data_IF_879708607344
#
_entry.id   IF_879708607344
#
_cell.length_a   1.000
_cell.length_b   1.000
_cell.length_c   1.000
_cell.angle_alpha   90.00
_cell.angle_beta   90.00
_cell.angle_gamma   90.00
#
_symmetry.space_group_name_H-M   'P 1'
#
loop_
_entity.id
_entity.type
_entity.pdbx_description
1 polymer ?
#
# COMPACT_ATOMS: atom_id res chain seq x y z
N UNK A 1 5.26 -21.40 -4.37
CA UNK A 1 6.43 -20.70 -4.26
C UNK A 1 5.86 -19.23 -4.71
N UNK A 2 7.04 -18.00 -4.48
CA UNK A 2 6.77 -16.88 -4.70
C UNK A 2 7.56 -16.50 -6.49
N UNK A 3 6.55 -15.66 -7.09
CA UNK A 3 7.18 -15.55 -8.49
C UNK A 3 9.06 -15.17 -8.42
N UNK A 4 9.41 -14.33 -7.36
CA UNK A 4 10.45 -13.74 -7.20
C UNK A 4 11.88 -15.25 -6.79
N UNK A 5 11.07 -16.76 -6.35
CA UNK A 5 12.48 -17.54 -5.75
C UNK A 5 12.13 -18.52 -7.55
N UNK A 6 10.92 -18.48 -8.01
CA UNK A 6 10.98 -19.15 -9.55
C UNK A 6 11.66 -18.33 -10.42
N UNK A 7 11.87 -16.89 -10.43
CA UNK A 7 12.47 -16.30 -11.24
C UNK A 7 14.05 -16.51 -10.88
N UNK A 8 14.56 -16.56 -9.95
CA UNK A 8 15.73 -16.78 -9.38
C UNK A 8 16.37 -17.90 -9.91
N UNK A 9 15.28 -19.12 -9.58
CA UNK A 9 15.82 -19.92 -9.86
C UNK A 9 15.41 -20.51 -11.76
N UNK A 10 14.69 -19.80 -12.25
CA UNK A 10 14.85 -20.29 -13.92
C UNK A 10 16.34 -19.21 -14.00
N UNK A 11 16.93 -18.47 -14.06
CA UNK A 11 18.23 -17.59 -13.90
C UNK A 11 19.35 -18.54 -13.60
N UNK A 12 19.32 -18.93 -12.00
CA UNK A 12 20.46 -19.71 -11.82
C UNK A 12 20.72 -21.13 -12.59
N UNK A 13 19.01 -21.89 -12.79
CA UNK A 13 18.91 -23.17 -13.26
C UNK A 13 18.68 -23.36 -15.24
N UNK A 14 19.47 -23.46 -15.48
CA UNK A 14 18.93 -23.38 -17.05
C UNK A 14 18.26 -24.61 -17.85
N UNK A 15 18.86 -25.93 -17.27
CA UNK A 15 18.36 -27.05 -17.65
C UNK A 15 17.60 -28.11 -16.50
N UNK A 16 16.61 -27.47 -16.80
CA UNK A 16 15.36 -28.53 -15.18
C UNK A 16 14.60 -29.09 -16.26
N UNK A 17 14.47 -30.57 -15.97
CA UNK A 17 13.48 -31.60 -16.26
C UNK A 17 12.08 -30.65 -16.55
N UNK A 18 11.60 -30.44 -15.52
CA UNK A 18 10.68 -29.54 -15.44
C UNK A 18 10.02 -28.37 -16.60
N UNK A 19 11.12 -27.87 -17.57
CA UNK A 19 10.90 -26.79 -18.31
C UNK A 19 9.85 -27.73 -19.35
N UNK A 20 10.53 -28.74 -19.36
CA UNK A 20 9.41 -29.52 -20.91
C UNK A 20 8.51 -29.87 -20.64
N UNK A 21 8.28 -30.41 -19.30
CA UNK A 21 7.19 -30.99 -18.90
C UNK A 21 5.23 -30.07 -18.91
N UNK A 22 4.24 -30.61 -18.96
CA UNK A 22 2.84 -29.79 -18.81
C UNK A 22 3.21 -29.04 -17.53
N UNK A 23 2.94 -27.72 -17.69
CA UNK A 23 2.64 -27.01 -16.30
C UNK A 23 1.22 -25.88 -16.40
N UNK A 24 0.44 -25.99 -15.15
CA UNK A 24 -0.12 -25.61 -14.72
C UNK A 24 -0.01 -24.29 -13.57
N UNK A 25 0.38 -22.83 -13.98
CA UNK A 25 0.87 -21.80 -13.33
C UNK A 25 -0.54 -21.18 -12.50
N UNK A 26 -1.08 -21.09 -11.32
CA UNK A 26 -1.85 -20.44 -10.71
C UNK A 26 -1.26 -19.35 -9.80
N UNK A 27 -1.60 -18.11 -10.41
CA UNK A 27 -1.03 -16.76 -9.84
C UNK A 27 -2.34 -16.29 -8.30
N UNK A 28 -1.97 -16.27 -7.62
CA UNK A 28 -2.58 -15.37 -6.78
C UNK A 28 -2.12 -14.00 -6.46
N UNK A 29 -3.08 -13.15 -6.59
CA UNK A 29 -3.18 -11.42 -6.20
C UNK A 29 -2.28 -11.39 -8.15
N UNK A 30 -2.69 -12.09 -8.97
CA UNK A 30 -1.84 -11.52 -10.14
C UNK A 30 -1.44 -10.55 -10.81
N UNK A 31 -2.06 -9.36 -10.23
CA UNK A 31 -1.68 -7.52 -10.81
C UNK A 31 -0.48 -7.68 -10.31
N UNK A 32 0.25 -8.07 -8.93
CA UNK A 32 1.75 -8.29 -8.94
C UNK A 32 2.95 -8.32 -9.83
N UNK A 33 1.97 -9.73 -9.90
CA UNK A 33 3.27 -10.81 -11.13
C UNK A 33 2.84 -10.05 -12.86
N UNK A 34 2.28 -9.79 -12.85
CA UNK A 34 1.76 -9.52 -14.41
C UNK A 34 3.18 -9.00 -15.38
N UNK A 35 3.87 -7.95 -14.72
CA UNK A 35 4.27 -7.27 -15.78
C UNK A 35 6.16 -7.45 -15.57
N UNK A 36 6.99 -8.08 -16.11
CA UNK A 36 7.97 -7.39 -16.29
C UNK A 36 8.95 -8.88 -16.59
N UNK A 37 10.29 -8.98 -16.12
CA UNK A 37 10.95 -9.57 -16.29
C UNK A 37 10.68 -11.12 -16.14
N UNK A 38 10.15 -10.81 -14.61
CA UNK A 38 9.93 -12.69 -14.23
C UNK A 38 8.60 -13.55 -15.26
N UNK A 39 8.13 -13.15 -15.57
CA UNK A 39 6.82 -13.32 -16.73
C UNK A 39 7.26 -13.69 -17.79
N UNK A 40 8.36 -13.29 -18.02
CA UNK A 40 9.03 -13.39 -19.65
C UNK A 40 10.03 -14.29 -19.43
N UNK A 41 10.88 -14.06 -18.55
CA UNK A 41 11.53 -16.07 -18.56
C UNK A 41 10.52 -17.01 -18.63
N UNK A 42 9.68 -16.58 -17.52
CA UNK A 42 8.61 -18.22 -17.51
C UNK A 42 8.37 -18.38 -18.89
N UNK A 43 7.74 -17.77 -19.46
CA UNK A 43 7.81 -17.76 -21.21
C UNK A 43 8.33 -18.15 -21.88
N UNK A 44 9.94 -17.85 -21.54
CA UNK A 44 11.00 -18.49 -22.56
C UNK A 44 11.27 -20.04 -22.10
N UNK A 45 11.34 -20.22 -20.68
CA UNK A 45 11.85 -21.66 -20.18
C UNK A 45 10.99 -22.66 -20.35
N UNK A 46 10.00 -22.32 -20.07
CA UNK A 46 8.24 -23.49 -19.74
C UNK A 46 7.80 -22.92 -21.48
N UNK A 47 7.64 -24.49 -22.27
CA UNK A 47 7.27 -24.52 -23.57
C UNK A 47 5.43 -25.25 -24.05
N UNK A 48 5.07 -25.77 -22.45
CA UNK A 48 3.86 -26.22 -22.09
C UNK A 48 3.36 -26.03 -20.79
N UNK A 49 2.56 -24.74 -20.99
CA UNK A 49 1.88 -24.41 -19.88
C UNK A 49 0.78 -23.57 -19.85
N UNK A 50 -0.04 -23.85 -18.50
CA UNK A 50 -1.24 -22.89 -18.83
C UNK A 50 -1.34 -22.10 -17.35
N UNK A 51 -1.70 -20.98 -18.15
CA UNK A 51 -1.78 -19.76 -16.64
C UNK A 51 -3.18 -19.13 -16.04
N UNK A 52 -3.52 -19.35 -15.17
CA UNK A 52 -4.66 -18.64 -14.90
C UNK A 52 -4.67 -17.96 -12.97
N UNK A 53 -4.74 -16.34 -13.39
CA UNK A 53 -4.93 -15.18 -12.53
C UNK A 53 -6.00 -14.67 -11.99
N UNK A 54 -5.53 -15.06 -10.35
CA UNK A 54 -6.81 -14.16 -9.68
C UNK A 54 -6.49 -13.29 -8.63
N UNK A 55 -7.54 -12.56 -8.82
CA UNK A 55 -7.58 -10.67 -8.30
C UNK A 55 -8.17 -10.32 -7.99
N UNK A 56 -8.00 -9.03 -6.84
CA UNK A 56 -9.44 -8.59 -6.22
C UNK A 56 -9.61 -7.22 -7.18
N UNK A 57 -8.03 -7.14 -8.07
CA UNK A 57 -7.76 -5.23 -8.50
C UNK A 57 -7.36 -5.93 -9.94
N UNK A 58 -8.28 -6.60 -10.90
CA UNK A 58 -7.26 -6.78 -12.43
C UNK A 58 -7.33 -5.16 -12.73
N UNK A 59 -5.96 -5.00 -13.55
CA UNK A 59 -6.12 -4.23 -13.98
C UNK A 59 -6.61 -4.37 -16.32
N UNK A 60 -7.25 -2.58 -15.81
CA UNK A 60 -7.95 -2.68 -17.32
C UNK A 60 -7.15 -1.50 -17.77
N UNK A 61 -7.80 -1.23 -19.39
CA UNK A 61 -6.84 -0.30 -19.99
C UNK A 61 -7.17 1.37 -19.43
N UNK A 62 -8.22 1.23 -18.77
CA UNK A 62 -8.29 2.83 -17.72
C UNK A 62 -6.86 3.03 -16.79
N UNK A 63 -6.57 1.65 -16.12
CA UNK A 63 -5.73 1.87 -14.67
C UNK A 63 -4.37 1.08 -15.37
N UNK A 64 -3.92 0.83 -16.64
CA UNK A 64 -2.85 0.78 -16.82
C UNK A 64 -1.64 2.10 -16.47
N UNK A 65 -0.75 1.38 -15.83
CA UNK A 65 0.37 2.18 -16.35
C UNK A 65 1.48 2.49 -17.46
N UNK A 66 0.81 1.24 -18.29
CA UNK A 66 1.57 0.99 -19.29
C UNK A 66 0.92 0.36 -20.43
N UNK A 67 1.39 -0.38 -21.01
CA UNK A 67 0.20 -0.82 -22.52
C UNK A 67 -0.34 -2.27 -22.19
N UNK A 68 -0.24 -2.80 -20.87
CA UNK A 68 -0.02 -4.40 -20.52
C UNK A 68 -1.73 -4.64 -19.53
N UNK A 69 -2.33 -5.44 -19.35
CA UNK A 69 -3.78 -5.41 -19.08
C UNK A 69 -3.92 -6.70 -18.35
N UNK A 70 -4.95 -7.35 -17.25
CA UNK A 70 -4.97 -8.45 -17.16
C UNK A 70 -5.10 -9.08 -18.00
N UNK A 71 -6.31 -8.33 -19.03
CA UNK A 71 -6.56 -9.50 -20.39
C UNK A 71 -5.29 -10.15 -20.77
N UNK A 72 -4.56 -8.68 -21.31
CA UNK A 72 -3.48 -8.96 -22.15
C UNK A 72 -2.30 -10.23 -21.82
N UNK A 73 -2.37 -10.47 -20.63
CA UNK A 73 -1.36 -11.60 -19.55
C UNK A 73 -2.04 -12.81 -19.75
N UNK A 74 -3.36 -13.05 -19.28
CA UNK A 74 -4.08 -13.79 -18.62
C UNK A 74 -5.11 -14.45 -20.11
N UNK A 75 -5.32 -13.43 -20.71
CA UNK A 75 -6.95 -13.81 -21.69
C UNK A 75 -8.19 -13.20 -21.06
N UNK A 76 -9.22 -14.54 -21.51
CA UNK A 76 -9.97 -14.41 -21.27
C UNK A 76 -10.71 -14.09 -19.76
N UNK A 77 -11.18 -13.44 -19.39
CA UNK A 77 -11.67 -13.43 -18.12
C UNK A 77 -12.63 -14.61 -17.88
N UNK A 78 -13.00 -15.70 -17.06
CA UNK A 78 -13.25 -17.19 -17.05
C UNK A 78 -14.23 -16.18 -15.78
N UNK A 79 -14.74 -15.63 -14.63
CA UNK A 79 -15.34 -15.46 -13.88
C UNK A 79 -15.07 -13.91 -13.16
N UNK A 80 -16.23 -13.27 -12.59
CA UNK A 80 -15.76 -12.43 -11.57
C UNK A 80 -17.44 -12.23 -10.85
N UNK A 81 -16.33 -11.97 -9.54
CA UNK A 81 -17.30 -11.96 -8.44
C UNK A 81 -16.85 -10.33 -7.37
N UNK A 82 -17.82 -9.40 -8.33
CA UNK A 82 -17.75 -8.36 -7.62
C UNK A 82 -17.93 -7.99 -6.02
N UNK A 83 -17.39 -7.03 -5.71
CA UNK A 83 -17.73 -6.22 -4.35
C UNK A 83 -19.23 -6.21 -4.43
N UNK A 84 -19.78 -5.41 -5.43
CA UNK A 84 -21.45 -5.62 -4.96
C UNK A 84 -22.45 -6.93 -5.39
N UNK A 85 -21.95 -7.98 -5.51
CA UNK A 85 -21.83 -9.16 -5.54
C UNK A 85 -22.20 -9.47 -3.92
N UNK A 86 -21.02 -9.59 -3.58
CA UNK A 86 -20.78 -10.02 -2.45
C UNK A 86 -21.71 -9.36 -1.47
N UNK A 87 -21.92 -7.51 -1.70
CA UNK A 87 -23.04 -7.51 -0.57
C UNK A 87 -23.88 -7.76 -0.49
N UNK A 88 -24.47 -8.12 -2.11
CA UNK A 88 -26.00 -8.45 -2.25
C UNK A 88 -26.13 -9.97 -1.41
N UNK A 89 -25.27 -10.81 -1.80
CA UNK A 89 -24.98 -12.10 -0.99
C UNK A 89 -24.45 -12.22 0.09
N UNK A 90 -24.64 -10.92 1.16
CA UNK A 90 -24.46 -10.35 2.55
C UNK A 90 -23.20 -11.14 3.45
N UNK A 91 -21.82 -11.27 2.06
CA UNK A 91 -21.15 -11.50 2.57
C UNK A 91 -19.66 -10.31 2.75
N UNK A 92 -20.29 -9.47 2.27
CA UNK A 92 -19.44 -8.44 3.04
C UNK A 92 -20.64 -7.41 3.22
N UNK A 93 -20.35 -6.06 4.21
CA UNK A 93 -21.20 -5.10 4.55
C UNK A 93 -20.83 -4.02 3.52
N UNK A 94 -22.27 -3.82 3.75
CA UNK A 94 -22.51 -2.23 2.94
C UNK A 94 -21.28 -1.24 3.30
N UNK A 95 -20.82 -0.13 2.53
CA UNK A 95 -20.39 0.81 2.53
C UNK A 95 -20.88 2.04 1.96
N UNK A 96 -20.06 2.97 2.59
CA UNK A 96 -20.73 4.66 1.89
C UNK A 96 -19.34 5.48 2.07
N UNK A 97 -18.76 5.91 0.53
CA UNK A 97 -17.97 6.91 0.04
C UNK A 97 -17.82 8.04 0.21
N UNK A 98 -17.34 8.66 1.43
CA UNK A 98 -17.62 10.32 1.61
C UNK A 98 -16.08 11.01 1.08
N UNK A 99 -16.79 11.45 -0.14
CA UNK A 99 -15.52 12.83 -0.62
C UNK A 99 -15.41 14.11 0.34
N UNK A 100 -14.04 14.48 0.89
CA UNK A 100 -13.68 15.85 1.89
C UNK A 100 -13.11 16.49 0.91
N UNK A 101 -13.08 17.43 0.40
CA UNK A 101 -11.97 18.37 -0.21
C UNK A 101 -11.09 18.64 0.73
N UNK A 102 -9.84 18.71 1.33
CA UNK A 102 -9.13 19.69 2.02
C UNK A 102 -7.93 19.96 1.47
N UNK A 103 -8.44 21.12 0.44
CA UNK A 103 -7.66 22.02 -0.34
C UNK A 103 -6.50 22.72 0.55
N UNK A 104 -5.47 22.64 0.90
CA UNK A 104 -4.74 23.63 1.18
C UNK A 104 -5.07 24.98 0.71
N UNK A 105 -5.26 26.24 1.57
CA UNK A 105 -5.19 27.09 0.83
C UNK A 105 -3.89 27.97 0.65
N UNK A 106 -3.17 27.09 -0.98
CA UNK A 106 -2.04 27.21 -1.27
C UNK A 106 -2.38 28.67 -1.92
N UNK A 107 -2.03 29.79 -1.19
CA UNK A 107 -1.33 30.96 -2.01
C UNK A 107 -0.85 31.05 -3.46
N UNK A 108 -2.11 30.92 -4.60
CA UNK A 108 -1.72 30.67 -5.56
C UNK A 108 -1.13 30.18 -6.47
N UNK A 109 -1.88 28.94 -6.90
CA UNK A 109 -1.69 28.37 -8.36
C UNK A 109 -2.80 29.10 -8.73
N UNK A 110 -2.42 30.14 -9.73
CA UNK A 110 -2.96 30.89 -10.98
C UNK A 110 -3.11 29.69 -11.83
N UNK A 111 -4.39 29.50 -11.82
CA UNK A 111 -5.11 28.33 -13.07
C UNK A 111 -5.40 27.13 -12.57
N UNK A 112 -6.27 26.75 -12.65
CA UNK A 112 -6.94 24.73 -12.83
C UNK A 112 -6.14 24.53 -14.30
N UNK A 113 -5.46 25.18 -15.26
CA UNK A 113 -4.78 24.81 -15.96
C UNK A 113 -3.35 23.89 -15.69
N UNK A 114 -2.62 23.93 -14.37
CA UNK A 114 -1.37 23.82 -14.10
C UNK A 114 -1.67 22.92 -13.59
N UNK A 115 -2.42 22.26 -13.08
CA UNK A 115 -2.97 20.98 -12.18
C UNK A 115 -2.69 19.78 -12.51
N UNK A 116 -3.05 19.70 -14.19
CA UNK A 116 -2.55 19.05 -15.50
C UNK A 116 -1.15 18.54 -15.77
N UNK A 117 0.32 19.60 -15.15
CA UNK A 117 1.01 19.86 -16.02
C UNK A 117 2.87 19.14 -14.36
N UNK A 118 1.78 18.65 -13.64
CA UNK A 118 2.39 18.56 -11.88
C UNK A 118 3.84 17.45 -12.76
N UNK A 119 4.90 17.67 -12.33
CA UNK A 119 5.95 16.47 -12.32
C UNK A 119 6.01 15.58 -11.43
N UNK A 120 5.77 14.49 -11.50
CA UNK A 120 5.90 13.48 -10.22
C UNK A 120 6.96 14.26 -8.65
N UNK A 121 7.37 14.82 -8.81
CA UNK A 121 8.40 15.69 -8.05
C UNK A 121 7.66 16.67 -7.13
N UNK A 122 6.88 17.57 -7.92
CA UNK A 122 6.08 18.49 -7.43
C UNK A 122 4.65 17.77 -7.32
N UNK A 123 4.54 16.64 -7.36
CA UNK A 123 2.79 15.71 -6.50
C UNK A 123 4.05 15.33 -5.08
N UNK A 124 4.61 14.94 -5.24
CA UNK A 124 5.32 14.51 -3.96
C UNK A 124 5.73 15.46 -2.81
N UNK A 125 6.01 17.10 -3.58
CA UNK A 125 6.05 18.02 -2.28
C UNK A 125 5.21 18.25 -2.14
N UNK A 126 4.03 18.47 -2.72
CA UNK A 126 2.76 19.02 -2.70
C UNK A 126 1.98 17.67 -2.04
N UNK A 127 2.32 16.74 -1.73
CA UNK A 127 1.42 15.98 -0.56
C UNK A 127 2.10 15.28 0.68
N UNK A 128 3.69 16.31 0.74
CA UNK A 128 4.88 16.33 2.42
C UNK A 128 4.50 17.74 2.38
N UNK A 129 3.72 18.38 1.87
CA UNK A 129 3.90 20.42 2.57
C UNK A 129 3.11 20.06 3.94
N UNK A 130 3.51 20.67 4.71
CA UNK A 130 3.46 21.01 6.06
C UNK A 130 1.52 21.50 6.44
N UNK A 131 1.32 22.17 5.86
CA UNK A 131 -0.10 23.15 6.00
C UNK A 131 -1.32 22.05 5.44
N UNK A 132 -0.92 21.44 4.37
CA UNK A 132 -1.78 20.01 3.89
C UNK A 132 -1.77 19.32 5.36
N UNK A 133 -0.44 18.68 5.56
CA UNK A 133 -0.46 17.49 6.52
C UNK A 133 -1.48 18.13 7.62
N UNK A 134 -0.80 19.77 7.95
CA UNK A 134 -1.49 20.09 9.52
C UNK A 134 -3.17 20.18 8.97
N UNK A 135 -3.73 20.32 8.27
CA UNK A 135 -5.08 20.56 7.98
C UNK A 135 -5.45 19.48 7.80
N UNK A 136 -5.34 18.67 7.24
CA UNK A 136 -5.80 16.92 7.09
C UNK A 136 -5.84 16.04 8.19
N UNK A 137 -4.61 16.78 9.21
CA UNK A 137 -4.33 15.90 10.86
C UNK A 137 -5.72 16.80 11.53
N UNK A 138 -5.67 18.03 11.90
CA UNK A 138 -6.63 18.89 12.07
C UNK A 138 -8.32 18.45 11.78
N UNK A 139 -8.78 18.09 10.65
CA UNK A 139 -9.75 17.19 10.37
C UNK A 139 -9.69 15.72 10.67
N UNK A 140 -9.12 14.95 10.79
CA UNK A 140 -9.05 13.31 11.42
C UNK A 140 -9.53 13.42 13.13
N UNK A 141 -8.52 14.83 13.93
CA UNK A 141 -8.64 14.70 15.22
C UNK A 141 -10.34 15.29 15.29
N UNK A 142 -10.73 16.33 14.31
CA UNK A 142 -12.20 16.88 14.82
C UNK A 142 -13.32 15.75 14.59
N UNK A 143 -13.41 14.69 13.29
CA UNK A 143 -14.47 14.20 12.78
C UNK A 143 -13.81 13.32 13.32
N UNK A 144 -13.12 12.61 13.92
CA UNK A 144 -12.63 11.01 14.03
C UNK A 144 -14.08 10.27 15.26
N UNK A 145 -14.27 11.15 16.17
CA UNK A 145 -15.32 10.72 17.08
C UNK A 145 -16.59 10.63 16.43
N UNK A 146 -17.47 11.54 15.81
CA UNK A 146 -18.77 11.32 15.29
C UNK A 146 -17.86 10.03 13.67
N UNK A 147 -17.35 10.20 12.89
CA UNK A 147 -17.11 8.85 11.95
C UNK A 147 -16.78 7.87 12.15
N UNK A 148 -16.74 7.74 13.13
CA UNK A 148 -16.16 5.92 14.41
C UNK A 148 -17.65 5.77 14.92
N UNK A 149 -18.29 6.79 15.05
CA UNK A 149 -19.15 6.37 15.86
C UNK A 149 -19.69 6.32 17.67
N UNK A 150 -17.56 7.04 18.06
CA UNK A 150 -17.09 7.02 19.02
C UNK A 150 -18.22 8.34 19.83
N UNK A 151 -19.34 7.99 20.25
CA UNK A 151 -20.01 9.18 20.79
C UNK A 151 -20.36 8.29 22.22
N UNK A 152 -20.11 9.39 23.10
CA UNK A 152 -19.61 10.00 24.66
C UNK A 152 -19.28 8.61 25.31
N UNK A 153 -18.29 7.79 25.31
CA UNK A 153 -18.17 7.02 26.24
C UNK A 153 -18.34 5.37 25.72
N UNK A 154 -18.64 5.67 24.28
CA UNK A 154 -19.11 4.39 23.31
C UNK A 154 -18.05 3.57 22.77
N UNK A 155 -18.25 1.93 22.95
CA UNK A 155 -17.45 1.08 22.07
C UNK A 155 -17.51 1.77 20.38
N UNK A 156 -16.82 2.58 19.29
CA UNK A 156 -16.90 3.13 18.48
C UNK A 156 -15.87 1.62 17.45
N UNK A 157 -15.74 2.02 16.09
CA UNK A 157 -14.90 1.43 15.11
C UNK A 157 -13.62 1.69 15.55
N UNK A 158 -12.62 1.57 15.19
CA UNK A 158 -11.08 2.12 14.45
C UNK A 158 -11.41 2.64 12.89
N UNK A 159 -10.26 3.46 12.97
CA UNK A 159 -9.96 3.90 11.07
C UNK A 159 -8.87 3.14 11.07
N UNK A 160 -8.40 3.60 9.40
CA UNK A 160 -7.40 3.10 9.24
C UNK A 160 -6.88 4.37 8.10
N UNK A 161 -5.86 5.09 7.96
CA UNK A 161 -5.56 6.54 7.73
C UNK A 161 -4.26 5.82 6.66
N UNK A 162 -4.91 5.98 5.13
CA UNK A 162 -3.85 5.02 4.32
C UNK A 162 -3.03 6.75 3.54
N UNK A 163 -1.74 6.33 3.42
CA UNK A 163 -0.97 7.95 2.80
C UNK A 163 0.06 7.27 2.30
N UNK A 164 0.31 8.27 0.59
CA UNK A 164 1.31 8.30 0.03
C UNK A 164 2.69 7.60 0.10
N UNK A 165 3.28 7.68 1.19
CA UNK A 165 4.20 7.31 1.59
C UNK A 165 5.04 6.63 2.62
N UNK A 166 5.78 6.26 3.13
CA UNK A 166 6.39 6.32 4.36
C UNK A 166 6.61 7.80 5.26
N UNK A 167 7.32 8.40 4.23
CA UNK A 167 7.64 9.85 4.75
C UNK A 167 6.07 10.54 5.12
N UNK A 168 5.39 10.32 4.65
CA UNK A 168 4.32 10.40 4.64
C UNK A 168 3.63 10.29 6.03
N UNK A 169 3.63 9.31 6.31
CA UNK A 169 3.25 8.41 7.16
C UNK A 169 3.89 8.81 8.39
N UNK A 170 5.35 8.97 8.74
CA UNK A 170 6.37 9.65 9.93
C UNK A 170 6.07 10.98 10.04
N UNK A 171 5.42 11.93 8.92
CA UNK A 171 5.15 13.53 8.84
C UNK A 171 3.03 13.36 9.88
N UNK A 172 2.98 12.69 9.49
CA UNK A 172 1.24 12.21 9.56
C UNK A 172 1.03 12.70 11.74
N UNK A 173 2.15 10.91 11.71
CA UNK A 173 1.88 10.22 12.57
C UNK A 173 2.66 11.34 14.10
N UNK A 174 4.05 12.22 13.58
CA UNK A 174 4.15 13.13 14.51
C UNK A 174 3.10 14.32 14.27
N UNK A 175 2.58 15.20 13.48
CA UNK A 175 1.79 16.13 13.40
C UNK A 175 0.52 15.72 14.36
N UNK A 176 -0.40 14.86 14.23
CA UNK A 176 -1.11 13.79 15.14
C UNK A 176 -0.78 13.99 16.21
N UNK A 177 0.20 13.16 16.96
CA UNK A 177 0.74 13.07 18.27
C UNK A 177 1.10 14.51 18.94
N UNK A 178 1.64 15.65 17.96
CA UNK A 178 2.19 16.93 18.46
C UNK A 178 0.46 17.66 18.84
N UNK A 179 -0.22 17.66 17.91
CA UNK A 179 -1.57 18.34 18.32
C UNK A 179 -2.56 17.73 19.29
N UNK A 180 -2.65 16.67 19.59
CA UNK A 180 -3.31 15.81 20.88
C UNK A 180 -2.67 15.47 22.02
N UNK A 181 -1.13 16.21 22.08
CA UNK A 181 -0.12 15.86 23.23
C UNK A 181 -0.81 16.72 24.57
N UNK A 182 -1.78 18.12 24.41
CA UNK A 182 -2.39 18.61 25.58
C UNK A 182 -4.13 18.46 25.65
N UNK A 183 -4.59 16.66 24.81
CA UNK A 183 -5.90 16.78 24.62
C UNK A 183 -6.23 16.17 26.02
N UNK A 184 -7.15 16.05 26.59
CA UNK A 184 -7.69 15.59 28.04
C UNK A 184 -7.71 14.01 27.61
N UNK A 185 -8.46 14.01 26.46
CA UNK A 185 -8.18 12.30 25.95
C UNK A 185 -7.75 12.24 23.90
N UNK A 186 -6.60 11.79 24.70
CA UNK A 186 -5.79 12.01 22.60
C UNK A 186 -6.36 10.45 22.38
N UNK A 187 -6.35 10.59 20.93
CA UNK A 187 -6.49 9.17 20.40
C UNK A 187 -5.14 8.34 20.18
N UNK A 188 -5.77 7.08 20.58
CA UNK A 188 -4.69 5.83 20.42
C UNK A 188 -4.38 5.96 18.67
N UNK A 189 -2.75 6.20 18.31
CA UNK A 189 -2.46 6.14 17.15
C UNK A 189 -0.71 5.40 17.16
N UNK A 190 -1.37 4.52 15.95
CA UNK A 190 -0.20 3.42 15.93
C UNK A 190 0.25 3.72 14.23
N UNK A 191 1.11 3.02 13.46
CA UNK A 191 1.80 3.52 12.41
C UNK A 191 1.93 1.78 12.10
N UNK A 192 1.97 1.69 10.98
CA UNK A 192 2.01 0.36 10.13
C UNK A 192 3.09 1.06 8.74
N UNK A 193 3.70 0.18 8.66
CA UNK A 193 4.60 0.30 7.11
C UNK A 193 5.37 -0.58 7.24
N UNK A 194 5.61 -0.99 5.83
CA UNK A 194 6.83 -2.10 5.35
C UNK A 194 8.14 -1.31 4.81
N UNK A 195 9.51 -1.35 5.02
CA UNK A 195 10.76 -0.56 4.64
C UNK A 195 11.28 -1.39 3.85
N UNK A 196 10.81 -1.44 2.62
CA UNK A 196 12.12 -1.97 1.25
C UNK A 196 13.10 -1.18 0.93
N UNK A 197 14.55 -1.71 1.02
CA UNK A 197 15.48 -0.83 1.38
C UNK A 197 16.01 0.03 0.16
N UNK A 198 15.28 -0.13 -1.24
CA UNK A 198 15.59 0.54 -2.12
C UNK A 198 14.44 1.04 -2.99
N UNK A 199 13.72 2.28 -2.00
CA UNK A 199 12.96 3.49 -2.88
C UNK A 199 13.05 4.18 -3.88
N UNK A 200 14.71 3.35 -4.10
CA UNK A 200 15.14 4.69 -5.41
C UNK A 200 15.65 3.95 -6.84
N UNK A 201 14.95 2.31 -6.73
CA UNK A 201 15.22 1.53 -7.55
C UNK A 201 13.75 1.28 -8.42
N UNK A 202 12.49 1.09 -7.30
CA UNK A 202 11.95 0.42 -7.73
C UNK A 202 10.61 1.85 -7.81
N UNK A 203 10.93 1.87 -8.93
CA UNK A 203 9.87 3.42 -10.17
C UNK A 203 8.79 2.18 -10.89
N UNK A 204 8.51 0.87 -10.62
CA UNK A 204 7.78 -0.14 -11.20
C UNK A 204 7.05 -0.89 -10.13
N UNK A 205 6.55 -0.32 -9.10
CA UNK A 205 5.46 -0.82 -8.55
C UNK A 205 5.86 -2.52 -7.77
N UNK A 206 6.58 -2.75 -7.38
CA UNK A 206 6.81 -4.49 -6.80
C UNK A 206 7.90 -3.91 -5.66
N UNK A 207 6.27 -4.08 -4.71
CA UNK A 207 6.60 -3.77 -3.13
C UNK A 207 7.17 -5.41 -2.43
N UNK A 208 8.11 -5.36 -2.74
CA UNK A 208 8.88 -6.80 -1.83
C UNK A 208 8.06 -7.18 -0.20
N UNK A 209 7.44 -7.83 0.01
CA UNK A 209 6.73 -7.55 1.41
C UNK A 209 7.43 -9.02 2.26
N UNK A 210 8.38 -9.12 1.38
CA UNK A 210 8.47 -10.49 2.35
C UNK A 210 10.20 -9.89 2.77
N UNK A 211 11.30 -9.10 2.90
CA UNK A 211 12.30 -8.89 3.33
C UNK A 211 12.37 -7.88 4.26
N UNK A 212 11.57 -7.83 5.52
CA UNK A 212 11.80 -6.75 6.44
C UNK A 212 13.30 -7.40 7.08
N UNK A 213 14.36 -6.42 6.46
CA UNK A 213 15.57 -6.18 7.27
C UNK A 213 16.41 -5.17 7.61
N UNK A 214 16.10 -5.30 9.50
CA UNK A 214 16.09 -4.23 10.18
C UNK A 214 17.60 -3.12 9.95
N UNK A 215 18.33 -4.40 9.74
CA UNK A 215 19.67 -3.73 9.35
C UNK A 215 19.94 -2.83 8.51
N UNK A 216 19.64 -3.06 7.11
CA UNK A 216 19.22 -2.13 5.87
C UNK A 216 19.14 -1.15 6.02
N UNK A 217 17.97 -0.28 7.07
CA UNK A 217 17.29 0.80 7.66
C UNK A 217 18.02 1.95 7.75
N UNK A 218 18.37 2.72 7.37
CA UNK A 218 18.72 4.17 7.71
C UNK A 218 18.69 5.10 9.42
N UNK A 219 19.61 5.54 9.77
CA UNK A 219 19.34 5.71 10.91
C UNK A 219 18.01 6.02 11.60
N UNK A 220 17.62 7.67 10.87
CA UNK A 220 16.54 8.20 11.07
C UNK A 220 15.35 7.32 10.59
N UNK A 221 15.13 6.12 10.04
CA UNK A 221 14.02 5.65 9.80
C UNK A 221 13.94 4.64 11.02
N UNK A 222 15.34 4.04 11.73
CA UNK A 222 15.15 2.89 12.88
C UNK A 222 14.81 4.04 13.98
N UNK A 223 15.55 4.99 14.02
CA UNK A 223 15.02 5.88 15.40
C UNK A 223 13.65 5.99 15.53
N UNK A 224 12.75 6.65 14.11
CA UNK A 224 11.35 7.00 14.00
C UNK A 224 10.63 5.26 14.50
N UNK A 225 10.98 3.89 13.89
CA UNK A 225 10.13 3.19 14.38
C UNK A 225 10.17 2.42 15.32
N UNK A 226 12.11 2.48 16.36
CA UNK A 226 12.09 2.54 17.57
C UNK A 226 10.78 3.18 18.62
N UNK A 227 11.19 4.65 18.50
CA UNK A 227 10.06 5.55 19.37
C UNK A 227 8.32 5.03 19.03
N UNK A 228 7.87 4.49 17.32
CA UNK A 228 6.81 4.04 17.20
C UNK A 228 6.32 2.70 18.02
N UNK A 229 7.41 1.98 18.00
CA UNK A 229 7.05 0.60 18.56
C UNK A 229 7.45 1.17 20.25
N UNK A 230 7.90 1.73 20.77
CA UNK A 230 7.89 2.33 22.31
C UNK A 230 6.51 2.81 22.52
N UNK A 231 6.19 3.92 21.93
CA UNK A 231 4.37 4.23 21.89
C UNK A 231 3.30 3.18 22.32
N UNK A 232 3.96 2.32 21.20
CA UNK A 232 3.09 1.14 21.07
C UNK A 232 2.81 0.55 22.24
N UNK A 233 4.08 0.15 22.61
CA UNK A 233 4.28 -1.20 23.80
C UNK A 233 3.22 -0.42 25.20
N UNK A 234 4.07 0.75 25.31
CA UNK A 234 3.21 2.04 26.22
C UNK A 234 1.57 2.16 26.19
N UNK A 235 0.99 1.99 25.12
CA UNK A 235 -1.03 2.18 24.69
C UNK A 235 -1.07 1.07 24.94
N UNK A 236 -0.95 -0.11 24.34
CA UNK A 236 -1.09 -1.86 24.38
C UNK A 236 -0.78 -2.18 25.12
N UNK A 237 0.09 -2.23 26.35
CA UNK A 237 0.87 -2.83 27.40
C UNK A 237 1.41 -4.24 26.60
N UNK A 238 2.37 -4.15 25.47
CA UNK A 238 3.09 -5.23 24.70
C UNK A 238 4.39 -4.82 25.09
N UNK A 239 5.93 -5.72 24.42
CA UNK A 239 6.87 -5.75 24.44
C UNK A 239 7.86 -5.70 23.64
N UNK A 240 7.46 -5.03 22.24
CA UNK A 240 8.21 -5.59 20.84
C UNK A 240 9.43 -4.58 21.16
N UNK A 241 10.07 -4.83 19.95
CA UNK A 241 11.63 -4.37 20.04
C UNK A 241 11.88 -4.43 18.55
N UNK A 242 12.48 -3.69 18.24
CA UNK A 242 12.40 -3.34 16.57
C UNK A 242 13.66 -4.66 15.86
N UNK A 243 14.57 -5.08 16.80
CA UNK A 243 15.69 -6.55 16.30
C UNK A 243 14.46 -7.80 16.89
N UNK A 244 13.17 -7.45 17.43
CA UNK A 244 12.46 -9.14 17.90
C UNK A 244 11.27 -8.83 17.05
N UNK A 245 11.15 -8.39 16.16
CA UNK A 245 9.79 -8.51 14.90
C UNK A 245 9.72 -9.55 14.27
N UNK A 246 9.05 -10.32 14.88
CA UNK A 246 8.60 -11.71 14.49
C UNK A 246 7.32 -11.03 14.04
#
# INVERSE_FOLDING_TARGET
TTIQKLNNLMRSETDLPVYGQEVVFIFDECHRSQFGEAQRNLQRKFKKYYQFGFTGTPIFPENAAGAETTASVFGRELHAYVITDAIRDEKVLKFKVDYNDVRPKFKQAETERDEQRLTAADYRQLMLHPDRIGEIAQYILRNFRLKTHRAQGGQGFNAMFAVSSVEAAKRYYEELTRRQAEAEHPLRIATIFSFAPNEAQNAVGEIDEETFEPAAMDASAKEFLSRAIKDYNAMFATNFSVDGAE
#
